data_IF_448654883908
#
_entry.id   IF_448654883908
#
_cell.length_a   1.000
_cell.length_b   1.000
_cell.length_c   1.000
_cell.angle_alpha   90.00
_cell.angle_beta   90.00
_cell.angle_gamma   90.00
#
_symmetry.space_group_name_H-M   'P 1'
#
loop_
_entity.id
_entity.type
_entity.pdbx_description
1 polymer ?
2 non-polymer ?
3 non-polymer ?
4 water ?
#
# COMPACT_ATOMS: atom_id res chain seq x y z
N UNK A 11 -11.92 -17.72 1.37
CA UNK A 11 -11.14 -17.45 2.58
C UNK A 11 -11.89 -16.57 3.57
N UNK A 12 -11.68 -16.85 4.86
CA UNK A 12 -12.32 -16.09 5.93
C UNK A 12 -11.98 -14.61 5.84
N UNK A 13 -13.01 -13.77 5.82
CA UNK A 13 -12.85 -12.33 5.78
C UNK A 13 -13.04 -11.77 7.19
N UNK A 14 -13.31 -10.47 7.28
CA UNK A 14 -13.40 -9.76 8.56
C UNK A 14 -14.67 -8.93 8.62
N UNK A 15 -15.32 -8.97 9.78
CA UNK A 15 -16.37 -8.02 10.11
C UNK A 15 -15.76 -6.92 10.96
N UNK A 16 -15.83 -5.66 10.55
CA UNK A 16 -15.09 -4.59 11.25
C UNK A 16 -15.47 -4.39 12.72
N UNK A 17 -16.74 -4.60 13.11
CA UNK A 17 -17.12 -4.36 14.49
C UNK A 17 -16.69 -5.47 15.46
N UNK A 18 -16.15 -6.58 14.94
CA UNK A 18 -15.69 -7.70 15.76
C UNK A 18 -14.18 -7.78 15.83
N UNK A 19 -13.48 -6.70 15.51
CA UNK A 19 -12.04 -6.66 15.64
C UNK A 19 -11.66 -5.93 16.92
N UNK A 20 -10.45 -6.20 17.39
CA UNK A 20 -9.80 -5.34 18.37
C UNK A 20 -9.12 -4.17 17.68
N UNK A 21 -9.44 -2.96 18.11
CA UNK A 21 -8.89 -1.75 17.51
C UNK A 21 -7.85 -1.15 18.44
N UNK A 22 -6.69 -0.81 17.87
CA UNK A 22 -5.58 -0.24 18.62
C UNK A 22 -5.24 1.14 18.12
N UNK A 23 -4.89 2.02 19.05
CA UNK A 23 -4.56 3.39 18.72
C UNK A 23 -3.25 3.78 19.38
N UNK A 24 -2.32 4.30 18.56
CA UNK A 24 -1.00 4.73 19.01
C UNK A 24 -0.76 6.16 18.52
N UNK A 25 -0.43 7.06 19.46
CA UNK A 25 -0.01 8.43 19.15
C UNK A 25 1.50 8.44 18.89
N UNK A 26 1.88 8.89 17.70
CA UNK A 26 3.29 8.93 17.32
C UNK A 26 3.84 10.35 17.28
N UNK A 27 3.01 11.36 17.02
CA UNK A 27 3.37 12.77 17.04
C UNK A 27 2.22 13.50 17.71
N UNK A 28 2.44 14.77 18.14
CA UNK A 28 1.40 15.47 18.91
C UNK A 28 -0.01 15.33 18.38
N UNK A 29 -0.21 15.51 17.09
CA UNK A 29 -1.55 15.48 16.52
C UNK A 29 -1.76 14.29 15.58
N UNK A 30 -0.93 13.26 15.68
CA UNK A 30 -0.99 12.13 14.77
C UNK A 30 -1.10 10.84 15.57
N UNK A 31 -2.24 10.18 15.48
CA UNK A 31 -2.34 8.82 16.03
C UNK A 31 -2.59 7.86 14.88
N UNK A 32 -1.98 6.69 14.97
CA UNK A 32 -2.23 5.61 14.03
C UNK A 32 -3.22 4.60 14.62
N UNK A 33 -4.21 4.23 13.81
CA UNK A 33 -5.15 3.17 14.12
C UNK A 33 -4.70 1.89 13.44
N UNK A 34 -4.96 0.77 14.11
CA UNK A 34 -4.70 -0.53 13.51
C UNK A 34 -5.67 -1.52 14.13
N UNK A 35 -5.84 -2.65 13.44
CA UNK A 35 -6.58 -3.79 13.96
C UNK A 35 -5.58 -4.91 14.26
N UNK A 36 -5.82 -5.67 15.35
CA UNK A 36 -4.87 -6.64 15.88
C UNK A 36 -5.54 -8.00 16.07
N UNK A 37 -5.02 -9.04 15.42
CA UNK A 37 -5.57 -10.38 15.57
C UNK A 37 -4.44 -11.39 15.63
N UNK A 38 -4.53 -12.31 16.59
CA UNK A 38 -3.63 -13.43 16.69
C UNK A 38 -2.51 -13.22 17.70
N UNK A 39 -1.77 -14.31 17.94
CA UNK A 39 -0.58 -14.30 18.77
C UNK A 39 0.60 -14.87 18.01
N UNK A 40 1.81 -14.44 18.39
CA UNK A 40 3.02 -14.88 17.72
C UNK A 40 3.84 -13.70 17.23
N UNK A 41 4.77 -13.95 16.31
CA UNK A 41 5.60 -12.85 15.78
C UNK A 41 4.75 -11.74 15.19
N UNK A 42 5.16 -10.50 15.44
CA UNK A 42 4.36 -9.36 15.02
C UNK A 42 4.51 -9.17 13.52
N UNK A 43 3.38 -9.04 12.82
CA UNK A 43 3.34 -8.87 11.37
C UNK A 43 2.50 -7.64 11.08
N UNK A 44 3.13 -6.62 10.51
CA UNK A 44 2.50 -5.33 10.26
C UNK A 44 2.15 -5.23 8.77
N UNK A 45 0.85 -5.12 8.47
CA UNK A 45 0.34 -4.98 7.10
C UNK A 45 0.08 -3.52 6.77
N UNK A 46 0.53 -3.09 5.59
CA UNK A 46 0.49 -1.68 5.22
C UNK A 46 -0.14 -1.58 3.84
N UNK A 47 -1.34 -1.01 3.78
CA UNK A 47 -2.12 -0.98 2.54
C UNK A 47 -1.62 0.11 1.61
N UNK A 48 -2.20 0.14 0.41
CA UNK A 48 -1.85 1.10 -0.63
C UNK A 48 -2.91 2.16 -0.86
N UNK A 49 -2.95 2.72 -2.07
CA UNK A 49 -3.84 3.80 -2.46
C UNK A 49 -4.93 3.31 -3.38
N UNK A 50 -6.20 3.68 -3.12
CA UNK A 50 -6.64 4.38 -1.93
C UNK A 50 -7.41 3.39 -1.06
N UNK A 51 -6.79 2.82 -0.03
CA UNK A 51 -7.37 1.64 0.61
C UNK A 51 -7.52 1.78 2.12
N UNK A 52 -7.25 0.71 2.86
CA UNK A 52 -7.69 0.61 4.25
C UNK A 52 -7.04 -0.63 4.87
N UNK A 53 -7.00 -0.67 6.22
CA UNK A 53 -6.68 -1.94 6.89
C UNK A 53 -7.55 -3.06 6.34
N UNK A 54 -8.79 -2.74 5.99
CA UNK A 54 -9.77 -3.70 5.49
C UNK A 54 -9.38 -4.28 4.14
N UNK A 55 -8.40 -3.68 3.45
CA UNK A 55 -7.93 -4.34 2.24
C UNK A 55 -7.24 -5.65 2.57
N UNK A 56 -6.84 -5.85 3.84
CA UNK A 56 -6.21 -7.09 4.24
C UNK A 56 -7.20 -8.09 4.87
N UNK A 57 -8.51 -7.91 4.65
CA UNK A 57 -9.51 -8.69 5.39
C UNK A 57 -9.34 -10.19 5.20
N UNK A 58 -8.91 -10.62 4.01
CA UNK A 58 -8.70 -12.05 3.74
C UNK A 58 -7.39 -12.59 4.29
N UNK A 59 -6.41 -11.71 4.60
CA UNK A 59 -5.13 -12.13 5.15
C UNK A 59 -5.14 -12.19 6.67
N UNK A 60 -5.83 -11.25 7.31
CA UNK A 60 -5.75 -11.07 8.76
C UNK A 60 -6.10 -12.36 9.47
N UNK A 61 -7.28 -12.99 9.24
CA UNK A 61 -7.56 -14.24 9.98
C UNK A 61 -6.67 -15.39 9.54
N UNK A 62 -6.25 -15.45 8.24
CA UNK A 62 -5.38 -16.52 7.78
C UNK A 62 -4.01 -16.46 8.46
N UNK A 63 -3.38 -15.28 8.49
CA UNK A 63 -2.09 -15.18 9.18
C UNK A 63 -2.22 -15.48 10.67
N UNK A 64 -3.22 -14.92 11.34
CA UNK A 64 -3.40 -15.22 12.75
C UNK A 64 -3.51 -16.72 12.98
N UNK A 65 -4.32 -17.40 12.16
CA UNK A 65 -4.48 -18.85 12.30
C UNK A 65 -3.17 -19.60 12.05
N UNK A 66 -2.25 -19.02 11.29
CA UNK A 66 -0.96 -19.66 11.02
C UNK A 66 0.05 -19.43 12.13
N UNK A 67 -0.31 -18.69 13.17
CA UNK A 67 0.57 -18.46 14.30
C UNK A 67 1.23 -17.09 14.35
N UNK A 68 0.59 -16.04 13.84
CA UNK A 68 1.18 -14.72 13.81
C UNK A 68 0.25 -13.72 14.48
N UNK A 69 0.85 -12.70 15.07
CA UNK A 69 0.14 -11.56 15.64
C UNK A 69 0.08 -10.48 14.57
N UNK A 70 -1.11 -10.26 14.03
CA UNK A 70 -1.30 -9.37 12.88
C UNK A 70 -1.71 -7.99 13.38
N UNK A 71 -1.06 -6.96 12.85
CA UNK A 71 -1.40 -5.55 13.08
C UNK A 71 -1.66 -4.96 11.70
N UNK A 72 -2.93 -4.73 11.37
CA UNK A 72 -3.29 -4.20 10.07
C UNK A 72 -3.56 -2.70 10.20
N UNK A 73 -2.69 -1.90 9.60
CA UNK A 73 -2.70 -0.46 9.76
C UNK A 73 -3.78 0.22 8.94
N UNK A 74 -4.32 1.30 9.50
CA UNK A 74 -4.91 2.40 8.75
C UNK A 74 -3.74 3.38 8.60
N UNK A 75 -3.17 3.47 7.40
CA UNK A 75 -2.00 4.32 7.20
C UNK A 75 -2.39 5.79 7.43
N UNK A 76 -1.37 6.62 7.61
CA UNK A 76 -1.63 8.03 7.89
C UNK A 76 -2.41 8.66 6.73
N UNK A 77 -3.47 9.40 7.08
CA UNK A 77 -4.38 9.96 6.11
C UNK A 77 -5.63 9.13 5.86
N UNK A 78 -5.72 7.93 6.42
CA UNK A 78 -6.77 6.99 6.07
C UNK A 78 -7.62 6.62 7.28
N UNK A 79 -8.91 6.48 7.06
CA UNK A 79 -9.76 5.74 7.97
C UNK A 79 -9.84 6.39 9.34
N UNK A 80 -9.41 5.65 10.37
CA UNK A 80 -9.40 6.15 11.74
C UNK A 80 -8.05 6.72 12.14
N UNK A 81 -7.04 6.66 11.29
CA UNK A 81 -5.77 7.31 11.59
C UNK A 81 -5.86 8.80 11.30
N UNK A 82 -4.97 9.48 12.03
CA UNK A 82 -4.95 10.91 11.85
C UNK A 82 -4.56 11.25 10.42
N UNK A 83 -5.00 12.42 9.96
CA UNK A 83 -4.76 12.90 8.61
C UNK A 83 -4.32 14.36 8.72
N UNK A 84 -3.07 14.60 9.11
CA UNK A 84 -2.61 15.99 9.23
C UNK A 84 -2.76 16.70 7.89
N UNK A 85 -2.94 18.01 7.94
CA UNK A 85 -3.22 18.76 6.70
C UNK A 85 -2.02 18.97 5.79
N UNK A 86 -0.79 18.92 6.32
CA UNK A 86 0.38 19.35 5.54
C UNK A 86 0.85 18.28 4.57
N UNK A 87 1.15 18.69 3.34
CA UNK A 87 1.54 17.76 2.29
C UNK A 87 2.81 17.01 2.65
N UNK A 88 3.77 17.72 3.25
CA UNK A 88 5.06 17.16 3.60
C UNK A 88 5.01 16.19 4.78
N UNK A 89 3.85 16.05 5.45
CA UNK A 89 3.76 15.02 6.48
C UNK A 89 3.60 13.63 5.88
N UNK A 90 3.42 13.55 4.57
CA UNK A 90 3.26 12.27 3.88
C UNK A 90 4.47 11.94 3.01
N UNK A 91 5.61 12.60 3.25
CA UNK A 91 6.85 12.14 2.63
C UNK A 91 7.26 10.82 3.27
N UNK A 92 8.00 10.02 2.49
CA UNK A 92 8.30 8.66 2.91
C UNK A 92 9.15 8.65 4.18
N UNK A 93 9.95 9.70 4.39
CA UNK A 93 10.82 9.80 5.55
C UNK A 93 10.04 9.99 6.85
N UNK A 94 9.07 10.91 6.86
CA UNK A 94 8.25 11.07 8.06
C UNK A 94 7.36 9.85 8.28
N UNK A 95 6.92 9.21 7.21
CA UNK A 95 6.01 8.08 7.38
C UNK A 95 6.74 6.89 8.02
N UNK A 96 7.98 6.66 7.63
CA UNK A 96 8.77 5.59 8.23
C UNK A 96 9.11 5.90 9.67
N UNK A 97 9.64 7.10 9.94
CA UNK A 97 9.99 7.43 11.30
C UNK A 97 8.79 7.32 12.22
N UNK A 98 7.60 7.65 11.73
CA UNK A 98 6.39 7.44 12.52
C UNK A 98 6.14 5.95 12.75
N UNK A 99 6.45 5.11 11.77
CA UNK A 99 6.23 3.68 11.94
C UNK A 99 7.24 3.06 12.89
N UNK A 100 8.42 3.70 13.05
CA UNK A 100 9.39 3.25 14.05
C UNK A 100 8.88 3.61 15.44
N UNK A 101 8.42 4.85 15.61
CA UNK A 101 7.75 5.27 16.84
C UNK A 101 6.57 4.35 17.17
N UNK A 102 5.79 3.96 16.16
CA UNK A 102 4.72 2.97 16.34
C UNK A 102 5.24 1.75 17.07
N UNK A 103 6.28 1.12 16.50
CA UNK A 103 6.92 -0.02 17.16
C UNK A 103 7.41 0.34 18.55
N UNK A 104 8.06 1.50 18.69
CA UNK A 104 8.56 1.91 19.99
C UNK A 104 7.45 1.93 21.03
N UNK A 105 6.34 2.59 20.70
CA UNK A 105 5.29 2.77 21.69
C UNK A 105 4.58 1.45 21.99
N UNK A 106 4.54 0.54 21.02
CA UNK A 106 4.04 -0.80 21.29
C UNK A 106 5.04 -1.71 21.98
N UNK A 107 6.29 -1.28 22.16
CA UNK A 107 7.27 -2.15 22.79
C UNK A 107 7.68 -3.34 21.95
N UNK A 108 7.74 -3.18 20.63
CA UNK A 108 8.16 -4.24 19.70
C UNK A 108 9.57 -3.93 19.19
N UNK A 109 10.51 -4.84 19.43
CA UNK A 109 11.87 -4.62 18.95
C UNK A 109 11.91 -4.67 17.43
N UNK A 110 11.25 -5.66 16.82
CA UNK A 110 11.08 -5.66 15.38
C UNK A 110 9.70 -6.20 15.03
N UNK A 111 9.38 -6.07 13.75
CA UNK A 111 8.16 -6.63 13.18
C UNK A 111 8.47 -7.07 11.76
N UNK A 112 7.76 -8.10 11.30
CA UNK A 112 7.70 -8.36 9.88
C UNK A 112 6.80 -7.31 9.24
N UNK A 113 7.23 -6.77 8.11
CA UNK A 113 6.48 -5.73 7.41
C UNK A 113 6.06 -6.25 6.06
N UNK A 114 4.77 -6.15 5.75
CA UNK A 114 4.20 -6.55 4.47
C UNK A 114 3.36 -5.41 3.94
N UNK A 115 3.59 -5.02 2.67
CA UNK A 115 2.96 -3.85 2.13
C UNK A 115 2.56 -4.04 0.68
N UNK A 116 1.67 -3.15 0.24
CA UNK A 116 1.06 -3.26 -1.08
C UNK A 116 0.94 -1.86 -1.64
N UNK A 117 1.36 -1.69 -2.89
CA UNK A 117 1.25 -0.40 -3.55
C UNK A 117 2.09 0.58 -2.74
N UNK A 118 1.57 1.74 -2.34
CA UNK A 118 2.35 2.68 -1.54
C UNK A 118 2.80 2.06 -0.21
N UNK A 119 1.99 1.18 0.38
CA UNK A 119 2.45 0.49 1.57
C UNK A 119 3.65 -0.39 1.29
N UNK A 120 3.74 -0.94 0.08
CA UNK A 120 4.87 -1.76 -0.25
C UNK A 120 6.11 -0.91 -0.43
N UNK A 121 5.96 0.24 -1.06
CA UNK A 121 7.04 1.22 -1.10
C UNK A 121 7.48 1.59 0.32
N UNK A 122 6.52 1.78 1.21
CA UNK A 122 6.90 2.17 2.57
C UNK A 122 7.73 1.07 3.22
N UNK A 123 7.30 -0.19 3.10
CA UNK A 123 8.02 -1.23 3.85
C UNK A 123 9.40 -1.49 3.26
N UNK A 124 9.61 -1.21 1.96
CA UNK A 124 10.96 -1.32 1.43
C UNK A 124 11.86 -0.29 2.08
N UNK A 125 11.34 0.92 2.24
CA UNK A 125 12.16 1.97 2.84
C UNK A 125 12.37 1.71 4.33
N UNK A 126 11.41 1.07 4.99
CA UNK A 126 11.63 0.63 6.37
C UNK A 126 12.70 -0.43 6.43
N UNK A 127 12.72 -1.33 5.43
CA UNK A 127 13.79 -2.32 5.36
C UNK A 127 15.13 -1.64 5.06
N UNK A 128 15.13 -0.66 4.16
CA UNK A 128 16.38 -0.06 3.72
C UNK A 128 17.00 0.78 4.83
N UNK A 129 16.22 1.65 5.48
CA UNK A 129 16.78 2.57 6.47
C UNK A 129 16.62 2.10 7.92
N UNK A 130 15.69 1.20 8.22
CA UNK A 130 15.52 0.70 9.60
C UNK A 130 15.58 -0.81 9.65
N UNK A 131 16.62 -1.43 9.06
CA UNK A 131 16.65 -2.89 9.07
C UNK A 131 16.64 -3.47 10.47
N UNK A 132 17.20 -2.77 11.46
CA UNK A 132 17.24 -3.32 12.81
C UNK A 132 15.84 -3.53 13.36
N UNK A 133 14.86 -2.78 12.85
CA UNK A 133 13.49 -2.85 13.32
C UNK A 133 12.59 -3.73 12.47
N UNK A 134 13.07 -4.22 11.33
CA UNK A 134 12.29 -5.06 10.43
C UNK A 134 12.83 -6.46 10.54
N UNK A 135 12.00 -7.37 11.09
CA UNK A 135 12.37 -8.78 11.15
C UNK A 135 12.47 -9.36 9.74
N UNK A 136 11.50 -9.05 8.88
CA UNK A 136 11.51 -9.46 7.47
C UNK A 136 10.54 -8.55 6.74
N UNK A 137 10.64 -8.52 5.41
CA UNK A 137 9.85 -7.58 4.64
C UNK A 137 9.34 -8.26 3.37
N UNK A 138 8.09 -7.97 3.02
CA UNK A 138 7.43 -8.47 1.82
C UNK A 138 6.67 -7.31 1.20
N UNK A 139 6.68 -7.24 -0.14
CA UNK A 139 5.88 -6.27 -0.86
C UNK A 139 5.00 -6.98 -1.90
N UNK A 140 3.76 -6.50 -2.06
CA UNK A 140 2.88 -6.92 -3.14
C UNK A 140 2.92 -5.87 -4.25
N UNK A 141 3.41 -6.27 -5.43
CA UNK A 141 3.36 -5.52 -6.70
C UNK A 141 4.47 -4.48 -6.77
N UNK A 142 4.63 -3.70 -5.72
CA UNK A 142 5.62 -2.62 -5.69
C UNK A 142 7.04 -3.16 -5.69
N UNK A 143 7.83 -2.90 -6.71
CA UNK A 143 9.24 -3.27 -6.67
C UNK A 143 10.04 -2.31 -5.80
N UNK A 144 11.27 -2.71 -5.53
CA UNK A 144 12.25 -1.81 -4.93
C UNK A 144 13.27 -1.46 -6.01
N UNK A 145 13.36 -0.18 -6.33
CA UNK A 145 14.27 0.29 -7.37
C UNK A 145 15.13 1.39 -6.75
N UNK A 146 16.44 1.17 -6.62
CA UNK A 146 17.31 2.20 -6.02
C UNK A 146 17.09 3.55 -6.69
N UNK A 147 17.17 4.61 -5.88
CA UNK A 147 17.03 5.97 -6.39
C UNK A 147 18.16 6.29 -7.36
N UNK A 148 17.79 6.90 -8.49
CA UNK A 148 18.72 7.35 -9.52
C UNK A 148 19.10 8.79 -9.21
N UNK A 149 20.29 9.04 -8.67
CA UNK A 149 20.66 10.41 -8.28
C UNK A 149 20.89 11.34 -9.46
N UNK A 150 20.73 10.87 -10.69
CA UNK A 150 20.92 11.71 -11.86
C UNK A 150 19.62 12.00 -12.61
N UNK A 151 18.51 11.38 -12.23
CA UNK A 151 17.23 11.59 -12.89
C UNK A 151 16.21 12.11 -11.89
N UNK A 152 15.71 13.32 -12.12
CA UNK A 152 14.62 13.85 -11.32
C UNK A 152 13.40 12.94 -11.42
N UNK A 153 12.51 12.98 -10.42
CA UNK A 153 11.28 12.17 -10.51
C UNK A 153 10.32 12.63 -11.60
N UNK A 154 10.27 13.93 -11.93
CA UNK A 154 9.30 14.43 -12.90
C UNK A 154 9.47 13.74 -14.27
N UNK A 155 10.71 13.69 -14.77
CA UNK A 155 10.96 13.13 -16.09
C UNK A 155 10.84 11.61 -16.10
N UNK A 156 11.28 10.97 -15.02
CA UNK A 156 11.10 9.53 -14.91
C UNK A 156 9.62 9.15 -14.96
N UNK A 157 8.72 10.09 -14.68
CA UNK A 157 7.31 9.88 -14.97
C UNK A 157 7.04 10.15 -16.44
N UNK A 158 7.52 11.28 -16.97
CA UNK A 158 7.35 11.57 -18.38
C UNK A 158 8.04 10.54 -19.28
N UNK A 159 8.95 9.74 -18.73
CA UNK A 159 9.58 8.67 -19.51
C UNK A 159 8.63 7.50 -19.71
N UNK A 160 7.70 7.28 -18.78
CA UNK A 160 6.71 6.21 -18.91
C UNK A 160 5.30 6.80 -18.86
N UNK A 161 4.56 6.81 -19.97
CA UNK A 161 3.22 7.41 -19.96
C UNK A 161 2.25 6.72 -19.02
N UNK A 162 2.57 5.52 -18.51
CA UNK A 162 1.65 4.82 -17.63
C UNK A 162 1.48 5.57 -16.31
N UNK A 163 2.52 6.27 -15.85
CA UNK A 163 2.47 7.04 -14.61
C UNK A 163 1.88 8.44 -14.81
N UNK A 164 1.17 8.65 -15.93
CA UNK A 164 0.57 9.94 -16.24
C UNK A 164 -0.39 10.41 -15.14
N UNK A 165 -1.11 9.49 -14.51
CA UNK A 165 -2.06 9.87 -13.46
C UNK A 165 -1.39 10.50 -12.24
N UNK A 166 -0.10 10.25 -12.03
CA UNK A 166 0.55 10.82 -10.86
C UNK A 166 0.76 12.32 -11.03
N UNK A 167 0.85 12.79 -12.28
CA UNK A 167 0.86 14.23 -12.54
C UNK A 167 -0.50 14.83 -12.23
N UNK A 168 -1.57 14.21 -12.74
CA UNK A 168 -2.90 14.64 -12.39
C UNK A 168 -3.10 14.69 -10.87
N UNK A 169 -2.43 13.81 -10.13
CA UNK A 169 -2.55 13.80 -8.66
C UNK A 169 -1.78 14.92 -7.97
N UNK A 170 -0.97 15.69 -8.71
CA UNK A 170 0.01 16.56 -8.06
C UNK A 170 -0.65 17.77 -7.39
N UNK A 171 -1.48 18.51 -8.13
CA UNK A 171 -1.97 19.81 -7.67
C UNK A 171 -3.09 19.65 -6.65
N UNK A 172 -2.94 20.17 -5.42
CA UNK A 172 -3.93 19.87 -4.37
C UNK A 172 -5.34 20.32 -4.75
N UNK A 173 -6.31 19.47 -4.43
CA UNK A 173 -7.71 19.77 -4.65
C UNK A 173 -8.25 19.30 -5.99
N UNK A 174 -7.40 19.12 -7.00
CA UNK A 174 -7.91 18.72 -8.32
C UNK A 174 -8.41 17.28 -8.29
N UNK A 175 -7.52 16.34 -7.96
CA UNK A 175 -7.96 14.96 -7.88
C UNK A 175 -8.96 14.74 -6.75
N UNK A 176 -8.86 15.50 -5.65
CA UNK A 176 -9.77 15.29 -4.52
C UNK A 176 -11.22 15.46 -4.93
N UNK A 177 -11.50 16.48 -5.75
CA UNK A 177 -12.87 16.75 -6.18
C UNK A 177 -13.43 15.59 -6.99
N UNK A 178 -12.64 15.08 -7.94
CA UNK A 178 -13.13 13.97 -8.74
C UNK A 178 -13.35 12.73 -7.87
N UNK A 179 -12.38 12.40 -7.01
CA UNK A 179 -12.48 11.16 -6.25
C UNK A 179 -13.57 11.22 -5.19
N UNK A 180 -13.91 12.41 -4.72
CA UNK A 180 -14.89 12.59 -3.66
C UNK A 180 -16.29 12.91 -4.18
N UNK A 181 -16.45 13.14 -5.48
CA UNK A 181 -17.75 13.57 -5.99
C UNK A 181 -18.80 12.49 -5.89
N UNK A 182 -18.39 11.22 -5.92
CA UNK A 182 -19.32 10.10 -5.83
C UNK A 182 -18.47 8.92 -5.36
N UNK A 183 -18.40 8.75 -4.04
CA UNK A 183 -17.45 7.80 -3.49
C UNK A 183 -17.78 6.37 -3.88
N UNK A 184 -19.07 6.03 -4.00
CA UNK A 184 -19.41 4.70 -4.46
C UNK A 184 -18.96 4.49 -5.90
N UNK A 185 -19.16 5.49 -6.75
CA UNK A 185 -18.66 5.37 -8.12
C UNK A 185 -17.14 5.24 -8.12
N UNK A 186 -16.46 5.97 -7.23
CA UNK A 186 -15.02 5.96 -7.17
C UNK A 186 -14.49 4.56 -6.91
N UNK A 187 -15.00 3.90 -5.87
CA UNK A 187 -14.41 2.63 -5.47
C UNK A 187 -14.89 1.47 -6.33
N UNK A 188 -16.10 1.56 -6.89
CA UNK A 188 -16.51 0.52 -7.85
C UNK A 188 -15.77 0.65 -9.16
N UNK A 189 -15.36 1.88 -9.53
CA UNK A 189 -14.54 2.07 -10.72
C UNK A 189 -13.09 1.66 -10.50
N UNK A 190 -12.60 1.70 -9.26
CA UNK A 190 -11.19 1.37 -9.02
C UNK A 190 -11.01 -0.11 -8.69
N UNK A 191 -11.80 -0.63 -7.74
CA UNK A 191 -11.63 -1.99 -7.23
C UNK A 191 -12.24 -2.95 -8.24
N UNK A 192 -11.45 -3.33 -9.25
CA UNK A 192 -11.91 -4.18 -10.34
C UNK A 192 -10.78 -5.10 -10.79
N UNK A 193 -11.16 -6.23 -11.37
CA UNK A 193 -10.15 -7.12 -11.92
C UNK A 193 -9.70 -6.59 -13.28
N UNK A 194 -8.47 -6.94 -13.64
CA UNK A 194 -7.88 -6.39 -14.86
C UNK A 194 -8.80 -6.56 -16.07
N UNK A 195 -9.43 -7.72 -16.22
CA UNK A 195 -10.30 -7.93 -17.37
C UNK A 195 -11.57 -7.10 -17.31
N UNK A 196 -11.87 -6.49 -16.16
CA UNK A 196 -13.05 -5.66 -15.91
C UNK A 196 -12.75 -4.16 -15.91
N UNK A 197 -11.49 -3.74 -16.07
CA UNK A 197 -11.14 -2.34 -15.86
C UNK A 197 -11.92 -1.43 -16.80
N UNK A 198 -12.18 -0.20 -16.32
CA UNK A 198 -13.03 0.74 -17.03
C UNK A 198 -12.32 2.09 -17.21
N UNK A 199 -10.99 2.11 -17.07
CA UNK A 199 -10.24 3.35 -17.14
C UNK A 199 -8.86 3.12 -17.74
N UNK A 200 -8.30 4.18 -18.31
CA UNK A 200 -6.95 4.18 -18.85
C UNK A 200 -6.15 5.23 -18.11
N UNK A 201 -5.10 4.81 -17.39
CA UNK A 201 -4.21 5.77 -16.75
C UNK A 201 -3.40 6.57 -17.76
N UNK A 202 -3.51 6.26 -19.05
CA UNK A 202 -2.76 6.98 -20.08
C UNK A 202 -3.39 8.33 -20.37
N UNK A 203 -4.70 8.35 -20.59
CA UNK A 203 -5.40 9.51 -21.11
C UNK A 203 -5.87 10.47 -20.03
N UNK A 204 -5.41 10.32 -18.78
CA UNK A 204 -6.02 11.05 -17.68
C UNK A 204 -5.77 12.55 -17.80
N UNK A 205 -4.49 12.97 -17.87
CA UNK A 205 -4.23 14.39 -18.01
C UNK A 205 -4.65 14.94 -19.37
N UNK A 206 -4.88 14.08 -20.36
CA UNK A 206 -5.43 14.52 -21.64
C UNK A 206 -6.96 14.54 -21.63
N UNK A 207 -7.59 13.67 -20.85
CA UNK A 207 -9.05 13.67 -20.71
C UNK A 207 -9.54 14.59 -19.60
N UNK A 208 -8.66 15.03 -18.72
CA UNK A 208 -9.06 15.89 -17.62
C UNK A 208 -9.55 15.18 -16.38
N UNK A 209 -9.20 13.93 -16.19
CA UNK A 209 -9.64 13.20 -15.02
C UNK A 209 -9.60 11.71 -15.24
N UNK A 210 -9.75 10.98 -14.13
CA UNK A 210 -9.69 9.52 -14.14
C UNK A 210 -10.95 8.88 -14.70
N UNK A 211 -12.11 9.46 -14.39
CA UNK A 211 -13.38 8.78 -14.59
C UNK A 211 -14.21 9.39 -15.70
N UNK A 212 -13.72 10.42 -16.38
CA UNK A 212 -14.59 11.19 -17.26
C UNK A 212 -15.06 10.36 -18.44
N UNK A 213 -14.34 9.27 -18.76
CA UNK A 213 -14.77 8.33 -19.80
C UNK A 213 -15.26 7.02 -19.23
N UNK A 214 -15.48 6.95 -17.92
CA UNK A 214 -15.94 5.74 -17.27
C UNK A 214 -17.45 5.78 -17.06
N UNK A 215 -18.09 4.65 -16.82
CA UNK A 215 -19.54 4.68 -16.60
C UNK A 215 -19.87 5.51 -15.37
N UNK A 216 -21.04 6.17 -15.41
CA UNK A 216 -21.51 6.90 -14.23
C UNK A 216 -22.05 5.95 -13.17
N UNK A 217 -22.74 4.89 -13.60
CA UNK A 217 -23.21 3.86 -12.69
C UNK A 217 -22.45 2.56 -12.98
N UNK A 218 -21.20 2.44 -12.54
CA UNK A 218 -20.41 1.25 -12.90
C UNK A 218 -20.96 -0.02 -12.27
N UNK A 219 -20.80 -1.12 -13.00
CA UNK A 219 -21.15 -2.42 -12.45
C UNK A 219 -20.22 -2.76 -11.29
N UNK A 220 -20.57 -3.82 -10.58
CA UNK A 220 -19.89 -4.23 -9.37
C UNK A 220 -18.93 -5.36 -9.70
N UNK A 221 -17.64 -5.16 -9.44
CA UNK A 221 -16.64 -6.16 -9.79
C UNK A 221 -16.96 -7.50 -9.12
N UNK A 222 -16.54 -8.58 -9.78
CA UNK A 222 -16.68 -9.90 -9.19
C UNK A 222 -15.87 -10.04 -7.91
N UNK A 223 -14.90 -9.15 -7.67
CA UNK A 223 -14.00 -9.23 -6.53
C UNK A 223 -14.62 -8.73 -5.23
N UNK A 224 -15.74 -7.99 -5.27
CA UNK A 224 -16.20 -7.25 -4.09
C UNK A 224 -17.72 -7.24 -4.05
N UNK A 225 -18.25 -7.08 -2.84
CA UNK A 225 -19.69 -6.90 -2.68
C UNK A 225 -20.02 -5.43 -2.51
N UNK A 226 -21.31 -5.14 -2.64
CA UNK A 226 -21.81 -3.80 -2.37
C UNK A 226 -21.52 -3.40 -0.93
N UNK A 227 -21.64 -4.35 0.00
CA UNK A 227 -21.35 -4.08 1.40
C UNK A 227 -19.90 -3.68 1.61
N UNK A 228 -18.97 -4.36 0.93
CA UNK A 228 -17.55 -4.05 1.09
C UNK A 228 -17.20 -2.70 0.49
N UNK A 229 -17.80 -2.38 -0.67
CA UNK A 229 -17.68 -1.05 -1.25
C UNK A 229 -18.14 0.01 -0.24
N UNK A 230 -19.31 -0.20 0.35
CA UNK A 230 -19.84 0.77 1.30
C UNK A 230 -18.97 0.92 2.54
N UNK A 231 -18.15 -0.07 2.88
CA UNK A 231 -17.26 0.13 4.01
C UNK A 231 -16.17 1.13 3.66
N UNK A 232 -15.51 0.93 2.51
CA UNK A 232 -14.55 1.92 2.04
C UNK A 232 -15.20 3.30 1.96
N UNK A 233 -16.40 3.37 1.38
CA UNK A 233 -17.10 4.64 1.25
C UNK A 233 -17.24 5.30 2.61
N UNK A 234 -17.68 4.51 3.60
CA UNK A 234 -17.79 5.05 4.96
C UNK A 234 -16.43 5.59 5.44
N UNK A 235 -15.38 4.81 5.28
CA UNK A 235 -14.06 5.24 5.79
C UNK A 235 -13.64 6.58 5.18
N UNK A 236 -13.88 6.78 3.88
CA UNK A 236 -13.37 7.97 3.22
C UNK A 236 -14.26 9.18 3.40
N UNK A 237 -15.47 9.03 3.93
CA UNK A 237 -16.19 10.21 4.40
C UNK A 237 -15.48 10.87 5.58
N UNK A 238 -14.62 10.13 6.29
CA UNK A 238 -14.02 10.66 7.52
C UNK A 238 -13.04 11.79 7.22
N UNK A 239 -12.10 11.55 6.30
CA UNK A 239 -11.05 12.52 6.02
C UNK A 239 -10.85 12.81 4.54
N UNK A 240 -11.53 12.09 3.66
CA UNK A 240 -11.43 12.41 2.25
C UNK A 240 -10.11 11.97 1.65
N UNK A 241 -9.81 12.53 0.49
CA UNK A 241 -8.74 12.00 -0.34
C UNK A 241 -7.45 12.80 -0.29
N UNK A 242 -7.44 13.96 0.38
CA UNK A 242 -6.25 14.79 0.39
C UNK A 242 -5.07 14.07 1.03
N UNK A 243 -5.28 13.48 2.20
CA UNK A 243 -4.24 12.77 2.90
C UNK A 243 -3.65 11.65 2.07
N UNK A 244 -4.51 10.71 1.63
CA UNK A 244 -4.02 9.66 0.71
C UNK A 244 -3.33 10.21 -0.53
N UNK A 245 -3.92 11.19 -1.22
CA UNK A 245 -3.28 11.72 -2.41
C UNK A 245 -1.91 12.30 -2.08
N UNK A 246 -1.76 12.84 -0.86
CA UNK A 246 -0.50 13.45 -0.46
C UNK A 246 0.66 12.46 -0.47
N UNK A 247 0.39 11.15 -0.48
CA UNK A 247 1.50 10.20 -0.59
C UNK A 247 2.22 10.34 -1.92
N UNK A 248 1.52 10.87 -2.94
CA UNK A 248 2.06 11.11 -4.27
C UNK A 248 2.74 12.46 -4.43
N UNK A 249 2.60 13.35 -3.44
CA UNK A 249 3.03 14.73 -3.62
C UNK A 249 4.34 15.04 -2.90
N UNK A 250 5.20 14.03 -2.76
CA UNK A 250 6.50 14.17 -2.14
C UNK A 250 7.59 13.49 -2.96
N UNK A 251 7.44 13.47 -4.28
CA UNK A 251 8.37 12.70 -5.11
C UNK A 251 9.79 13.24 -4.96
N UNK A 252 9.95 14.55 -5.01
CA UNK A 252 11.31 15.05 -4.94
C UNK A 252 11.87 14.92 -3.53
N UNK A 253 11.04 15.15 -2.50
CA UNK A 253 11.51 14.89 -1.14
C UNK A 253 11.92 13.42 -0.99
N UNK A 254 11.03 12.50 -1.35
CA UNK A 254 11.33 11.06 -1.30
C UNK A 254 12.55 10.71 -2.15
N UNK A 255 12.74 11.40 -3.27
CA UNK A 255 13.91 11.14 -4.10
C UNK A 255 15.19 11.44 -3.34
N UNK A 256 15.28 12.66 -2.78
CA UNK A 256 16.49 13.09 -2.06
C UNK A 256 16.79 12.19 -0.86
N UNK A 257 15.75 11.77 -0.13
CA UNK A 257 15.99 10.90 1.01
C UNK A 257 16.47 9.53 0.54
N UNK A 258 15.80 8.96 -0.48
CA UNK A 258 16.23 7.67 -1.02
C UNK A 258 17.67 7.73 -1.51
N UNK A 259 18.08 8.86 -2.09
CA UNK A 259 19.45 9.01 -2.55
C UNK A 259 20.44 8.93 -1.40
N UNK A 260 20.04 9.40 -0.22
CA UNK A 260 20.94 9.39 0.93
C UNK A 260 21.34 7.99 1.37
N UNK A 261 20.74 6.96 0.79
CA UNK A 261 21.02 5.58 1.17
C UNK A 261 21.97 4.87 0.22
N UNK A 262 22.19 5.44 -0.96
CA UNK A 262 22.67 4.67 -2.11
C UNK A 262 23.97 3.94 -1.81
N UNK A 263 24.09 2.73 -2.26
CA UNK A 263 25.26 2.04 -1.89
C UNK A 263 25.04 0.94 -0.87
N UNK A 264 23.87 0.87 -0.25
CA UNK A 264 23.63 -0.21 0.70
C UNK A 264 22.56 -1.17 0.22
N UNK A 265 22.79 -2.44 0.48
CA UNK A 265 21.85 -3.47 0.13
C UNK A 265 20.93 -3.72 1.31
N UNK A 266 19.79 -4.34 1.03
CA UNK A 266 18.86 -4.76 2.07
C UNK A 266 19.26 -6.19 2.45
N UNK A 267 19.79 -6.34 3.67
CA UNK A 267 20.40 -7.59 4.11
C UNK A 267 19.44 -8.51 4.86
N UNK A 268 18.17 -8.17 5.01
CA UNK A 268 17.23 -8.93 5.83
C UNK A 268 16.40 -9.83 4.92
N UNK A 269 15.70 -10.85 5.45
CA UNK A 269 14.87 -11.70 4.60
C UNK A 269 13.79 -10.90 3.92
N UNK A 270 13.57 -11.19 2.64
CA UNK A 270 12.68 -10.37 1.83
C UNK A 270 11.91 -11.21 0.83
N UNK A 271 10.75 -10.69 0.43
CA UNK A 271 9.85 -11.36 -0.49
C UNK A 271 9.25 -10.34 -1.44
N UNK A 272 9.36 -10.59 -2.73
CA UNK A 272 8.71 -9.74 -3.72
C UNK A 272 7.66 -10.57 -4.43
N UNK A 273 6.42 -10.09 -4.40
CA UNK A 273 5.29 -10.79 -5.02
C UNK A 273 4.81 -9.99 -6.21
N UNK A 274 4.86 -10.59 -7.39
CA UNK A 274 4.43 -9.91 -8.60
C UNK A 274 3.05 -10.39 -9.04
N UNK A 275 2.30 -9.48 -9.67
CA UNK A 275 0.96 -9.73 -10.19
C UNK A 275 0.98 -9.60 -11.71
N UNK A 276 0.54 -10.66 -12.40
CA UNK A 276 0.77 -10.75 -13.84
C UNK A 276 -0.02 -9.72 -14.63
N UNK A 277 -1.17 -9.26 -14.11
CA UNK A 277 -1.98 -8.31 -14.86
C UNK A 277 -2.09 -6.97 -14.15
N UNK A 278 -1.14 -6.66 -13.29
CA UNK A 278 -0.96 -5.29 -12.83
C UNK A 278 -0.26 -4.52 -13.95
N UNK A 279 -1.03 -3.69 -14.64
CA UNK A 279 -0.54 -3.00 -15.82
C UNK A 279 0.19 -1.72 -15.50
N UNK A 280 0.27 -1.38 -14.22
CA UNK A 280 1.03 -0.22 -13.75
C UNK A 280 2.27 -0.67 -13.00
N UNK A 281 2.10 -1.46 -11.93
CA UNK A 281 3.23 -2.10 -11.25
C UNK A 281 3.48 -3.45 -11.91
N UNK A 282 3.99 -3.40 -13.14
CA UNK A 282 4.21 -4.61 -13.93
C UNK A 282 5.35 -5.43 -13.32
N UNK A 283 5.35 -6.76 -13.50
CA UNK A 283 6.40 -7.58 -12.85
C UNK A 283 7.83 -7.24 -13.26
N UNK A 284 8.06 -6.90 -14.53
CA UNK A 284 9.43 -6.70 -15.00
C UNK A 284 10.11 -5.54 -14.30
N UNK A 285 9.34 -4.58 -13.78
CA UNK A 285 9.89 -3.50 -12.99
C UNK A 285 10.69 -4.00 -11.79
N UNK A 286 10.62 -5.30 -11.49
CA UNK A 286 11.28 -5.87 -10.31
C UNK A 286 12.46 -6.74 -10.69
N UNK A 287 12.86 -6.74 -11.97
CA UNK A 287 13.65 -7.84 -12.50
C UNK A 287 15.06 -7.91 -11.96
N UNK A 288 15.62 -6.82 -11.45
CA UNK A 288 16.98 -6.92 -10.92
C UNK A 288 17.04 -6.54 -9.44
N UNK A 289 15.98 -6.82 -8.69
CA UNK A 289 16.02 -6.54 -7.26
C UNK A 289 17.02 -7.44 -6.54
N UNK A 290 17.27 -8.64 -7.06
CA UNK A 290 18.22 -9.56 -6.43
C UNK A 290 19.58 -8.91 -6.23
N UNK A 291 19.98 -8.01 -7.13
CA UNK A 291 21.30 -7.41 -7.05
C UNK A 291 21.42 -6.49 -5.86
N UNK A 292 20.31 -5.92 -5.40
CA UNK A 292 20.30 -5.03 -4.26
C UNK A 292 19.80 -5.70 -2.98
N UNK A 293 19.22 -6.89 -3.08
CA UNK A 293 18.56 -7.59 -1.97
C UNK A 293 18.99 -9.05 -2.00
N UNK A 294 20.11 -9.40 -1.37
CA UNK A 294 20.71 -10.73 -1.62
C UNK A 294 19.82 -11.91 -1.25
N UNK A 295 19.05 -11.82 -0.18
CA UNK A 295 18.24 -12.93 0.32
C UNK A 295 16.80 -12.84 -0.16
N UNK A 296 16.57 -12.25 -1.33
CA UNK A 296 15.22 -12.02 -1.83
C UNK A 296 14.60 -13.31 -2.34
N UNK A 297 13.39 -13.63 -1.87
CA UNK A 297 12.64 -14.73 -2.44
C UNK A 297 11.45 -14.17 -3.21
N UNK A 298 10.93 -14.95 -4.14
CA UNK A 298 9.90 -14.40 -5.01
C UNK A 298 8.61 -15.19 -4.92
N UNK A 299 7.52 -14.48 -5.18
CA UNK A 299 6.26 -15.09 -5.51
C UNK A 299 5.67 -14.38 -6.71
N UNK A 300 4.80 -15.09 -7.43
CA UNK A 300 4.18 -14.55 -8.63
C UNK A 300 2.78 -15.12 -8.74
N UNK A 301 1.83 -14.25 -9.05
CA UNK A 301 0.42 -14.63 -9.12
C UNK A 301 -0.08 -14.38 -10.55
N UNK A 302 -0.41 -15.44 -11.25
CA UNK A 302 -1.06 -15.33 -12.55
C UNK A 302 -2.50 -14.83 -12.39
N UNK A 303 -3.02 -14.21 -13.45
CA UNK A 303 -4.41 -13.75 -13.52
C UNK A 303 -4.75 -12.76 -12.40
N UNK A 304 -3.77 -12.02 -11.93
CA UNK A 304 -3.93 -11.11 -10.80
C UNK A 304 -3.68 -9.68 -11.23
N UNK A 305 -4.67 -8.81 -10.99
CA UNK A 305 -4.55 -7.40 -11.28
C UNK A 305 -3.89 -6.63 -10.15
N UNK A 306 -4.15 -5.32 -10.12
CA UNK A 306 -3.51 -4.46 -9.12
C UNK A 306 -3.98 -4.72 -7.70
N UNK A 307 -5.22 -5.17 -7.51
CA UNK A 307 -5.81 -5.25 -6.16
C UNK A 307 -5.58 -6.64 -5.58
N UNK A 308 -4.31 -6.91 -5.25
CA UNK A 308 -3.81 -8.26 -5.10
C UNK A 308 -4.55 -9.02 -4.00
N UNK A 309 -4.81 -8.36 -2.88
CA UNK A 309 -5.30 -9.08 -1.72
C UNK A 309 -6.73 -9.56 -1.90
N UNK A 310 -7.52 -8.87 -2.72
CA UNK A 310 -8.91 -9.26 -2.92
C UNK A 310 -9.16 -9.93 -4.26
N UNK A 311 -8.27 -9.72 -5.24
CA UNK A 311 -8.33 -10.48 -6.49
C UNK A 311 -8.05 -11.95 -6.24
N UNK A 312 -6.95 -12.24 -5.52
CA UNK A 312 -6.44 -13.60 -5.37
C UNK A 312 -6.08 -13.86 -3.90
N UNK A 313 -7.05 -13.75 -2.98
CA UNK A 313 -6.71 -13.88 -1.56
C UNK A 313 -6.02 -15.19 -1.21
N UNK A 314 -6.51 -16.31 -1.75
CA UNK A 314 -5.96 -17.62 -1.37
C UNK A 314 -4.51 -17.78 -1.79
N UNK A 315 -4.19 -17.37 -3.02
CA UNK A 315 -2.81 -17.42 -3.49
C UNK A 315 -1.92 -16.52 -2.64
N UNK A 316 -2.41 -15.33 -2.29
CA UNK A 316 -1.65 -14.42 -1.44
C UNK A 316 -1.36 -15.07 -0.09
N UNK A 317 -2.41 -15.54 0.58
CA UNK A 317 -2.27 -16.21 1.86
C UNK A 317 -1.25 -17.34 1.81
N UNK A 318 -1.34 -18.20 0.79
CA UNK A 318 -0.39 -19.31 0.69
C UNK A 318 1.02 -18.79 0.54
N UNK A 319 1.24 -17.86 -0.39
CA UNK A 319 2.58 -17.32 -0.59
C UNK A 319 3.12 -16.74 0.71
N UNK A 320 2.31 -15.91 1.39
CA UNK A 320 2.77 -15.25 2.61
C UNK A 320 3.07 -16.24 3.73
N UNK A 321 2.19 -17.21 3.95
CA UNK A 321 2.38 -18.09 5.10
C UNK A 321 3.60 -18.98 4.90
N UNK A 322 3.80 -19.48 3.67
CA UNK A 322 4.97 -20.31 3.39
C UNK A 322 6.25 -19.51 3.63
N UNK A 323 6.27 -18.26 3.17
CA UNK A 323 7.44 -17.41 3.35
C UNK A 323 7.65 -17.04 4.83
N UNK A 324 6.56 -16.67 5.53
CA UNK A 324 6.70 -16.34 6.95
C UNK A 324 7.26 -17.51 7.74
N UNK A 325 6.77 -18.72 7.47
CA UNK A 325 7.20 -19.88 8.26
C UNK A 325 8.65 -20.24 7.99
N UNK A 326 9.14 -19.99 6.78
CA UNK A 326 10.51 -20.39 6.47
C UNK A 326 11.53 -19.29 6.74
N UNK A 327 11.20 -18.03 6.48
CA UNK A 327 12.18 -16.96 6.55
C UNK A 327 11.91 -15.90 7.60
N UNK A 328 10.80 -15.97 8.34
CA UNK A 328 10.50 -14.98 9.36
C UNK A 328 10.64 -15.49 10.79
N UNK A 329 10.49 -16.79 11.01
CA UNK A 329 10.64 -17.33 12.34
C UNK A 329 12.07 -17.77 12.64
X LIG B 1 21.32 -8.75 -11.69
X LIG C 1 6.44 6.86 -8.27
X LIG C 1 7.73 6.68 -10.69
X LIG C 1 8.56 4.70 -9.85
X LIG C 1 8.04 3.26 -9.76
X LIG C 1 3.90 5.28 -7.11
X LIG C 1 2.67 4.68 -7.20
X LIG C 1 -3.64 3.06 -7.44
X LIG C 1 -4.95 2.78 -9.61
X LIG C 1 -2.53 2.02 -9.47
X LIG C 1 0.00 3.30 -7.46
X LIG C 1 2.41 3.51 -6.51
X LIG C 1 3.42 2.95 -5.73
X LIG C 1 4.67 3.55 -5.65
X LIG C 1 4.92 4.73 -6.35
X LIG C 1 6.37 6.67 -6.73
X LIG C 1 8.02 7.86 -9.77
X LIG C 1 9.54 4.78 -11.02
X LIG C 1 9.35 4.98 -8.56
X LIG C 1 6.64 5.51 -8.98
X LIG C 1 -2.35 2.95 -8.27
X LIG C 1 -4.76 3.59 -8.32
X LIG C 1 -3.65 2.52 -10.37
X LIG C 1 1.11 2.88 -6.60
X LIG C 1 7.55 5.48 -10.03
X LIG C 1 -1.24 2.54 -7.43
X LIG C 1 0.06 4.24 -8.19
X LIG C 1 6.20 5.34 -6.28
X LIG C 1 7.31 7.91 -8.58
#
# INVERSE_FOLDING_TARGET
>A
MASLNTPAPLPTSCNPSDMSHGYVTVKPRVRLHFVELGSGPAVCLCHGFPESWYSWRYQIPALAQAGYRVLAMDMKGYGESSAPPEIEEYCMEVLCKEMVTFLDKLGLSQAVFIGHDWGGMLVWYMALFYPERVRAVASLNTPFIPANPNMSPLESIKANPVFDYQLYFQEPGVAEAELEQNLSRTFKSLFRASDESVLSMHKVCEAGGLFVNSPEEPSLSRMVTEEEIQFYVQQFKKSGFRGPLNWYRNMERNWKWACKSLGRKILIPALMVTAEKDFVLVPQMSQHMEDWIPHLKRGHIEDCGHWTQMDKPTEVNQILIKWLDSDARNPPVVSKMLLEHHHHHH
>B hetero
1 MG MG
>C hetero
1 G3T C10 C13 C15 C17 C20 C21 C24 C26 C28 C02 C04 C05 C06 C07 C09 C12 C16 C18 C19 C23 C25 C27 N03 N14 N22 O01 O08 O11
#
